data_IF_383836240503
#
_entry.id   IF_383836240503
#
_cell.length_a   1.000
_cell.length_b   1.000
_cell.length_c   1.000
_cell.angle_alpha   90.00
_cell.angle_beta   90.00
_cell.angle_gamma   90.00
#
_symmetry.space_group_name_H-M   'P 1'
#
loop_
_entity.id
_entity.type
_entity.pdbx_description
1 polymer ?
#
# COMPACT_ATOMS: atom_id res chain seq x y z
N UNK A 1 -3.93 9.35 -4.15
CA UNK A 1 -3.41 8.07 -3.49
C UNK A 1 -4.71 7.26 -3.31
N UNK A 2 -4.71 6.30 -3.67
CA UNK A 2 -6.43 5.60 -3.46
C UNK A 2 -6.43 4.19 -3.05
N UNK A 3 -6.79 3.75 -1.45
CA UNK A 3 -6.97 2.23 -1.13
C UNK A 3 -8.39 1.81 -1.88
N UNK A 4 -8.04 0.74 -2.70
CA UNK A 4 -9.10 -0.27 -3.48
C UNK A 4 -9.15 -1.56 -3.32
N UNK A 5 -9.98 -2.13 -3.13
CA UNK A 5 -10.42 -3.72 -3.24
C UNK A 5 -10.83 -4.19 -1.96
N UNK A 6 -10.70 -5.23 -1.33
CA UNK A 6 -11.33 -6.08 -0.24
C UNK A 6 -11.03 -4.91 1.01
N UNK A 7 -11.79 -5.17 2.17
CA UNK A 7 -11.61 -4.41 3.34
C UNK A 7 -10.29 -5.18 4.47
N UNK A 8 -10.01 -5.96 3.86
CA UNK A 8 -8.92 -7.32 4.73
C UNK A 8 -7.63 -6.75 4.18
N UNK A 9 -7.68 -6.78 2.98
CA UNK A 9 -6.12 -6.77 1.93
C UNK A 9 -6.64 -5.50 0.58
N UNK A 10 -6.48 -4.56 0.91
CA UNK A 10 -6.79 -3.34 -0.15
C UNK A 10 -5.68 -3.65 -0.87
N UNK A 11 -5.41 -2.93 -2.05
CA UNK A 11 -3.99 -2.29 -2.67
C UNK A 11 -4.06 -0.97 -2.59
N UNK A 12 -2.87 -0.25 -2.45
CA UNK A 12 -2.61 1.45 -2.27
C UNK A 12 -2.46 1.58 -3.89
N UNK A 13 -3.13 2.22 -4.75
CA UNK A 13 -2.73 3.00 -5.79
C UNK A 13 -2.63 4.52 -6.10
N UNK A 14 -1.22 4.65 -6.21
CA UNK A 14 -0.82 5.93 -6.43
C UNK A 14 -0.39 6.11 -7.58
N UNK A 15 -1.05 6.92 -8.45
CA UNK A 15 -1.50 7.66 -9.60
C UNK A 15 -0.80 9.09 -9.61
N UNK A 16 -0.35 9.28 -10.95
CA UNK A 16 0.53 10.57 -11.61
C UNK A 16 -0.12 10.49 -12.97
N UNK A 17 -0.78 11.28 -13.26
CA UNK A 17 -1.44 11.41 -15.21
C UNK A 17 -1.65 10.01 -15.52
N UNK A 18 -1.09 9.39 -16.40
CA UNK A 18 -1.31 8.41 -16.71
C UNK A 18 -0.95 7.00 -16.38
N UNK A 19 0.19 7.23 -15.28
CA UNK A 19 0.77 6.24 -14.90
C UNK A 19 0.83 5.90 -13.32
N UNK A 20 1.19 4.70 -12.43
CA UNK A 20 0.94 4.51 -10.99
C UNK A 20 2.16 3.51 -11.15
N UNK A 21 2.13 3.39 -9.63
CA UNK A 21 2.73 2.68 -8.85
C UNK A 21 1.87 1.67 -8.06
N UNK A 22 1.29 0.56 -7.62
CA UNK A 22 0.79 -0.05 -6.96
C UNK A 22 1.30 -1.12 -6.06
N UNK A 23 0.52 -0.78 -4.84
CA UNK A 23 1.30 -1.91 -3.31
C UNK A 23 -0.14 -2.72 -3.40
N UNK A 24 0.29 -3.98 -3.96
CA UNK A 24 -0.79 -5.15 -4.00
C UNK A 24 -0.38 -5.94 -2.55
N UNK A 25 -1.91 -6.36 -2.07
CA UNK A 25 -1.82 -7.07 -1.10
C UNK A 25 -3.17 -8.19 -1.49
N UNK A 26 -3.92 -8.14 -2.09
CA UNK A 26 -5.37 -8.83 -1.75
C UNK A 26 -5.25 -9.83 -2.94
N UNK A 27 -6.31 -10.89 -3.29
CA UNK A 27 -6.94 -11.21 -4.00
C UNK A 27 -7.31 -10.87 -5.35
N UNK A 28 -8.53 -11.72 -6.71
CA UNK A 28 -9.02 -11.42 -7.65
C UNK A 28 -9.84 -10.34 -7.22
N UNK A 29 -10.32 -9.96 -6.25
CA UNK A 29 -11.56 -9.24 -5.54
C UNK A 29 -10.59 -7.86 -5.67
N UNK A 30 -9.88 -7.67 -4.95
CA UNK A 30 -8.97 -6.76 -5.03
C UNK A 30 -8.11 -6.26 -6.57
N UNK A 31 -8.00 -7.03 -7.14
CA UNK A 31 -7.05 -7.36 -8.47
C UNK A 31 -8.12 -6.53 -9.54
N UNK A 32 -9.24 -7.06 -9.63
CA UNK A 32 -10.87 -6.89 -10.25
C UNK A 32 -10.97 -4.92 -9.66
N UNK A 33 -11.02 -4.40 -8.39
CA UNK A 33 -10.79 -3.42 -8.44
C UNK A 33 -9.99 -2.65 -8.80
N UNK A 34 -8.94 -2.83 -8.50
CA UNK A 34 -7.59 -2.56 -9.11
C UNK A 34 -7.56 -1.47 -10.51
N UNK A 35 -8.46 -3.00 -11.10
CA UNK A 35 -8.18 -2.84 -13.07
C UNK A 35 -8.75 -1.95 -13.40
N UNK A 36 -10.40 -2.10 -12.38
CA UNK A 36 -11.51 -1.30 -12.66
C UNK A 36 -10.98 0.75 -12.10
N UNK A 37 -10.46 1.03 -11.41
CA UNK A 37 -9.50 2.28 -10.51
C UNK A 37 -8.80 2.47 -11.69
N UNK A 38 -7.69 1.51 -12.53
CA UNK A 38 -6.60 1.93 -13.70
C UNK A 38 -7.58 2.99 -14.73
N UNK A 39 -8.54 1.88 -15.14
CA UNK A 39 -9.60 2.21 -16.41
C UNK A 39 -10.40 3.59 -15.81
N UNK A 40 -10.74 3.87 -14.82
CA UNK A 40 -11.87 4.74 -14.30
C UNK A 40 -10.65 6.04 -14.33
N UNK A 41 -9.15 6.44 -13.74
CA UNK A 41 -8.41 6.92 -14.22
C UNK A 41 -7.81 7.20 -15.15
N UNK A 42 -8.13 6.66 -16.36
CA UNK A 42 -7.53 6.48 -17.57
C UNK A 42 -5.65 6.09 -17.40
N UNK A 43 -5.50 5.57 -16.07
CA UNK A 43 -4.22 4.94 -15.97
C UNK A 43 -3.69 4.36 -17.57
N UNK A 44 -2.71 4.83 -17.97
CA UNK A 44 -2.04 3.45 -19.10
C UNK A 44 -1.27 2.45 -19.28
N UNK A 45 -0.05 3.38 -17.84
CA UNK A 45 0.87 2.81 -17.40
C UNK A 45 0.85 2.07 -16.00
N UNK A 46 1.25 1.17 -15.81
CA UNK A 46 2.11 0.41 -14.50
C UNK A 46 3.05 0.54 -14.54
N UNK A 47 3.60 1.86 -13.98
CA UNK A 47 5.40 1.74 -13.33
C UNK A 47 5.94 0.54 -12.72
N UNK A 48 5.47 0.35 -11.74
CA UNK A 48 6.09 -0.79 -10.91
C UNK A 48 4.24 -1.59 -10.38
N UNK A 49 4.37 -2.87 -9.92
CA UNK A 49 3.51 -3.06 -9.20
C UNK A 49 4.60 -3.98 -8.45
N UNK A 50 4.04 -3.66 -7.10
CA UNK A 50 4.83 -3.93 -5.72
C UNK A 50 3.72 -4.78 -4.88
N UNK A 51 4.13 -6.49 -5.11
CA UNK A 51 3.34 -7.68 -4.70
C UNK A 51 3.85 -7.87 -3.22
N UNK A 52 2.71 -7.67 -1.93
CA UNK A 52 3.29 -7.21 -0.65
C UNK A 52 3.19 -8.52 -0.09
N UNK A 53 2.47 -9.95 -1.06
CA UNK A 53 2.33 -11.24 -0.42
C UNK A 53 3.17 -11.44 0.21
N UNK A 54 3.54 -12.64 1.05
CA UNK A 54 4.36 -13.08 1.42
C UNK A 54 4.26 -14.49 0.91
N UNK A 55 2.71 -14.97 0.46
CA UNK A 55 2.93 -16.40 -0.07
C UNK A 55 1.70 -16.77 -1.25
N UNK A 56 2.28 -15.94 -1.89
CA UNK A 56 1.53 -15.65 -3.39
C UNK A 56 0.76 -17.11 -3.77
N UNK A 57 -0.63 -17.42 -3.41
CA UNK A 57 -0.56 -18.84 -4.31
C UNK A 57 -0.78 -18.91 -5.63
N UNK A 58 -0.87 -17.36 -6.62
CA UNK A 58 -0.36 -16.99 -7.88
C UNK A 58 0.25 -16.12 -7.99
N UNK A 59 1.21 -15.80 -8.62
CA UNK A 59 1.84 -14.59 -9.58
C UNK A 59 0.40 -13.58 -9.95
N UNK A 60 0.49 -11.97 -9.33
CA UNK A 60 0.26 -11.89 -9.68
C UNK A 60 -0.05 -11.05 -11.58
N UNK A 61 -1.10 -11.16 -11.99
CA UNK A 61 -1.23 -11.11 -13.45
C UNK A 61 -1.15 -9.64 -14.33
N UNK A 62 -0.90 -8.75 -13.26
CA UNK A 62 -1.51 -7.24 -13.76
C UNK A 62 -0.40 -6.91 -14.78
N UNK A 63 -0.24 -6.48 -15.71
CA UNK A 63 0.82 -5.59 -16.84
C UNK A 63 1.43 -4.86 -15.74
N UNK A 64 2.91 -4.79 -15.85
CA UNK A 64 3.59 -3.93 -15.23
C UNK A 64 5.01 -3.66 -15.92
N UNK A 65 5.82 -2.63 -16.09
CA UNK A 65 6.86 -2.07 -16.38
C UNK A 65 7.88 -2.74 -15.36
N UNK A 66 7.87 -2.51 -14.55
CA UNK A 66 8.64 -3.48 -13.19
C UNK A 66 7.71 -3.88 -11.89
N UNK A 67 8.23 -5.14 -11.32
CA UNK A 67 7.39 -6.17 -10.34
C UNK A 67 8.72 -6.39 -9.57
N UNK A 68 7.97 -5.92 -8.04
CA UNK A 68 8.81 -5.90 -7.06
C UNK A 68 8.20 -7.03 -6.17
N UNK A 69 8.51 -8.64 -5.91
CA UNK A 69 7.64 -9.68 -5.51
C UNK A 69 8.59 -9.74 -4.13
N UNK A 70 8.14 -9.55 -2.77
CA UNK A 70 8.58 -9.51 -1.62
C UNK A 70 8.53 -10.90 -0.88
N UNK A 71 8.04 -11.62 -1.45
CA UNK A 71 8.59 -13.29 -1.06
C UNK A 71 9.81 -13.38 -2.06
N UNK A 72 10.37 -12.74 -2.83
CA UNK A 72 11.15 -13.13 -3.49
C UNK A 72 12.55 -12.01 -3.00
N UNK A 73 12.32 -11.23 -2.45
CA UNK A 73 13.37 -10.23 -1.52
C UNK A 73 13.82 -11.16 -0.21
N UNK A 74 15.32 -10.64 -0.29
CA UNK A 74 16.29 -11.33 1.26
C UNK A 74 15.46 -11.32 2.00
N UNK A 75 15.92 -11.33 3.41
CA UNK A 75 15.17 -10.79 4.22
C UNK A 75 16.15 -9.72 4.83
N UNK A 76 15.55 -8.91 5.51
CA UNK A 76 15.64 -7.58 5.94
C UNK A 76 15.92 -6.78 4.84
N UNK A 77 16.11 -7.41 4.01
CA UNK A 77 16.53 -6.41 2.07
C UNK A 77 15.53 -4.86 2.25
N UNK A 78 15.65 -4.15 1.68
CA UNK A 78 14.85 -2.72 1.49
C UNK A 78 14.66 -2.73 -0.52
N UNK A 79 13.69 -1.93 -0.80
CA UNK A 79 13.51 -1.47 -2.19
C UNK A 79 12.79 -0.19 -1.70
N UNK A 80 13.36 0.52 -2.92
CA UNK A 80 12.89 1.63 -3.25
C UNK A 80 11.90 2.12 -4.40
N UNK A 81 10.99 2.76 -5.06
CA UNK A 81 10.23 3.14 -6.25
C UNK A 81 10.26 4.48 -6.12
N UNK A 82 10.20 5.40 -6.68
CA UNK A 82 9.68 6.74 -7.24
C UNK A 82 8.48 6.54 -8.25
N UNK A 83 7.39 7.11 -7.74
CA UNK A 83 6.35 7.79 -8.80
C UNK A 83 6.05 8.99 -8.84
N UNK A 84 6.46 9.50 -9.52
CA UNK A 84 6.56 11.67 -9.40
C UNK A 84 6.95 11.89 -8.23
N UNK A 85 6.51 12.58 -7.69
CA UNK A 85 6.34 13.12 -6.19
C UNK A 85 6.60 12.29 -5.27
N UNK A 86 6.24 10.71 -5.43
CA UNK A 86 5.64 9.90 -4.09
C UNK A 86 7.25 9.00 -4.09
N UNK A 87 7.58 8.64 -3.30
CA UNK A 87 9.03 7.42 -2.91
C UNK A 87 7.53 6.30 -2.09
N UNK A 88 8.08 5.26 -2.42
CA UNK A 88 7.60 4.36 -2.22
C UNK A 88 9.21 3.16 -1.69
N UNK A 89 8.78 2.86 -0.18
CA UNK A 89 10.43 1.99 0.51
C UNK A 89 9.38 0.75 0.75
N UNK A 90 9.70 -0.57 0.57
CA UNK A 90 9.65 -1.47 1.04
C UNK A 90 10.82 -2.47 1.60
N UNK A 91 10.46 -2.62 2.45
CA UNK A 91 11.23 -3.86 3.65
C UNK A 91 10.74 -4.91 3.95
N UNK A 92 11.28 -6.29 3.91
CA UNK A 92 10.96 -7.55 4.16
C UNK A 92 11.18 -7.64 5.29
N UNK A 93 10.71 -8.21 6.55
CA UNK A 93 10.56 -8.83 7.42
C UNK A 93 10.80 -10.07 7.84
N UNK A 94 10.89 -11.03 8.89
CA UNK A 94 11.06 -12.16 8.59
C UNK A 94 9.31 -12.92 8.68
N UNK A 95 8.07 -12.28 9.07
CA UNK A 95 6.90 -12.78 9.09
C UNK A 95 6.18 -11.83 8.05
N UNK A 96 6.49 -10.83 7.75
CA UNK A 96 5.58 -9.61 7.23
C UNK A 96 6.71 -8.63 5.91
N UNK A 97 6.03 -7.57 5.72
CA UNK A 97 6.95 -6.63 4.77
C UNK A 97 6.20 -5.07 5.63
N UNK A 98 6.71 -4.29 6.14
CA UNK A 98 6.77 -2.82 5.82
C UNK A 98 6.95 -1.82 4.54
N UNK A 99 5.65 -1.57 3.67
CA UNK A 99 5.84 -0.68 2.98
C UNK A 99 5.35 0.75 3.63
N UNK A 100 6.42 1.91 3.09
CA UNK A 100 6.40 3.00 3.62
C UNK A 100 6.25 4.04 2.34
N UNK A 101 5.36 5.05 2.74
CA UNK A 101 5.34 6.31 1.19
C UNK A 101 5.47 7.19 1.65
N UNK A 102 6.32 7.97 1.03
CA UNK A 102 6.21 9.65 1.47
C UNK A 102 5.92 10.50 0.52
N UNK A 103 4.81 10.90 0.44
CA UNK A 103 3.52 11.58 -0.75
C UNK A 103 3.65 13.02 -0.15
N UNK A 104 3.14 14.02 -0.43
CA UNK A 104 3.20 15.59 0.11
C UNK A 104 3.57 15.79 0.83
N UNK A 105 4.49 15.40 1.46
CA UNK A 105 5.05 15.58 2.59
C UNK A 105 4.40 15.24 4.14
N UNK A 106 3.56 14.08 3.67
CA UNK A 106 3.66 13.05 4.49
C UNK A 106 3.70 11.82 4.26
N UNK A 107 3.63 10.59 5.70
CA UNK A 107 4.09 9.47 5.55
C UNK A 107 3.36 8.68 5.50
N UNK A 108 2.83 7.30 5.17
CA UNK A 108 1.76 6.48 5.05
C UNK A 108 2.58 5.85 4.76
N UNK A 109 2.52 4.61 5.83
CA UNK A 109 2.81 2.97 6.22
C UNK A 109 1.59 1.90 5.75
N UNK A 110 2.01 0.94 4.78
CA UNK A 110 1.01 -0.58 5.11
C UNK A 110 1.49 -1.46 5.03
N UNK A 111 0.94 -2.44 5.62
CA UNK A 111 1.56 -3.66 6.18
C UNK A 111 1.36 -5.07 5.73
N UNK A 112 1.85 -5.92 5.42
CA UNK A 112 1.57 -7.63 5.35
C UNK A 112 2.08 -8.64 5.59
N UNK A 113 1.16 -9.37 6.64
CA UNK A 113 1.55 -10.26 7.31
C UNK A 113 2.20 -9.89 8.57
N UNK A 114 2.57 -10.52 9.76
CA UNK A 114 2.98 -10.00 11.22
C UNK A 114 4.60 -9.25 11.12
N UNK A 115 4.84 -8.26 10.33
CA UNK A 115 5.90 -7.33 10.54
C UNK A 115 6.58 -7.21 11.41
N UNK A 116 7.61 -7.48 11.91
CA UNK A 116 8.69 -7.08 13.52
C UNK A 116 9.87 -6.52 12.73
N UNK A 117 10.18 -5.16 13.61
CA UNK A 117 11.28 -4.36 13.31
C UNK A 117 11.79 -4.19 14.64
N UNK A 118 12.87 -4.02 14.77
CA UNK A 118 13.88 -3.33 15.68
C UNK A 118 13.24 -2.75 16.43
N UNK A 119 12.88 -1.48 15.82
CA UNK A 119 12.81 -0.02 15.93
C UNK A 119 11.02 0.04 15.44
N UNK A 120 10.35 0.72 16.27
CA UNK A 120 9.12 1.46 15.55
C UNK A 120 9.21 2.46 14.06
N UNK A 121 8.40 1.79 13.26
CA UNK A 121 8.44 3.26 12.67
C UNK A 121 7.26 4.14 12.25
N UNK A 122 8.06 5.90 12.16
CA UNK A 122 7.00 6.52 12.64
C UNK A 122 5.86 6.73 11.03
N UNK A 123 5.17 7.52 11.29
CA UNK A 123 4.06 7.43 10.44
C UNK A 123 3.13 8.54 10.76
N UNK A 124 2.55 9.22 9.50
CA UNK A 124 1.33 10.53 9.80
C UNK A 124 -0.05 8.89 9.69
N UNK A 125 0.08 8.31 8.73
CA UNK A 125 -1.34 7.47 8.38
C UNK A 125 -1.03 5.53 8.35
N UNK A 126 -1.54 5.09 9.03
CA UNK A 126 -1.44 3.60 8.76
C UNK A 126 -2.50 3.35 7.95
N UNK A 127 -2.18 2.60 7.08
CA UNK A 127 -3.19 2.38 5.85
C UNK A 127 -4.16 1.02 6.40
N UNK A 128 -5.04 0.31 6.47
CA UNK A 128 -5.38 -0.63 6.45
C UNK A 128 -4.89 -1.83 6.95
N UNK A 129 -5.14 -2.19 7.72
CA UNK A 129 -3.86 -2.85 8.67
C UNK A 129 -5.11 -4.03 9.39
N UNK A 130 -5.18 -5.37 9.03
CA UNK A 130 -5.99 -6.33 9.71
C UNK A 130 -5.24 -6.48 11.23
N UNK A 131 -4.30 -6.28 12.15
CA UNK A 131 -3.81 -6.50 13.24
C UNK A 131 -3.07 -5.30 13.44
N UNK A 132 -3.46 -5.21 14.52
CA UNK A 132 -2.34 -3.95 15.51
C UNK A 132 -1.11 -3.92 15.48
N UNK A 133 -0.35 -3.06 14.92
CA UNK A 133 1.25 -2.99 14.30
C UNK A 133 1.93 -2.53 15.56
N UNK A 134 2.47 -3.46 16.47
CA UNK A 134 3.70 -2.81 17.30
C UNK A 134 4.92 -2.22 16.72
N UNK A 135 5.02 -2.44 15.70
CA UNK A 135 5.88 -2.09 14.93
C UNK A 135 5.68 -0.15 14.15
N UNK A 136 4.80 0.01 14.21
CA UNK A 136 4.61 1.52 13.40
C UNK A 136 4.00 2.34 14.94
N UNK A 137 4.54 3.60 14.97
CA UNK A 137 4.17 4.55 15.33
C UNK A 137 2.92 5.78 14.33
N UNK A 138 1.63 5.91 14.63
CA UNK A 138 1.28 6.72 13.74
C UNK A 138 -0.02 7.50 13.93
N UNK A 139 -0.22 8.94 13.39
CA UNK A 139 -0.98 9.98 13.86
C UNK A 139 -2.74 9.30 14.11
N UNK A 140 -3.44 8.82 12.71
CA UNK A 140 -4.40 8.30 12.24
C UNK A 140 -4.34 7.32 11.24
N UNK A 141 -5.54 6.38 11.28
CA UNK A 141 -5.67 5.30 10.05
C UNK A 141 -6.85 5.26 9.25
N UNK A 142 -6.32 5.09 7.97
CA UNK A 142 -7.34 4.98 6.58
C UNK A 142 -7.52 3.98 6.43
N UNK A 143 -8.60 3.56 6.52
CA UNK A 143 -9.16 2.11 6.27
C UNK A 143 -10.55 2.31 5.23
N UNK A 144 -10.51 1.05 4.57
CA UNK A 144 -11.82 0.84 3.84
C UNK A 144 -13.14 -0.20 4.96
N UNK A 145 -12.72 0.03 5.81
CA UNK A 145 -13.50 -0.76 6.99
C UNK A 145 -13.66 0.08 8.60
N UNK A 146 -14.55 0.12 8.89
CA UNK A 146 -14.74 0.64 10.31
C UNK A 146 -15.03 -0.49 11.09
N UNK A 147 -14.75 -1.30 10.87
CA UNK A 147 -14.65 -2.90 12.05
C UNK A 147 -13.94 -2.76 12.53
N UNK A 148 -12.44 -2.58 12.52
CA UNK A 148 -11.28 -2.41 13.32
C UNK A 148 -11.38 -2.19 14.24
N UNK A 149 -12.19 -2.51 15.56
CA UNK A 149 -12.32 -2.28 16.78
C UNK A 149 -11.34 -1.97 17.82
N UNK A 150 -9.82 -2.09 17.42
CA UNK A 150 -9.05 -1.38 18.04
C UNK A 150 -8.57 -0.07 17.37
N UNK A 151 -9.31 0.84 16.69
CA UNK A 151 -8.81 1.68 16.32
C UNK A 151 -9.75 3.18 16.65
N UNK A 152 -9.70 3.65 17.08
CA UNK A 152 -10.42 5.18 17.66
C UNK A 152 -10.90 5.51 16.90
N UNK A 153 -10.22 6.11 16.22
CA UNK A 153 -9.86 7.07 14.96
C UNK A 153 -9.95 6.64 13.68
N UNK A 154 -10.46 5.60 13.49
CA UNK A 154 -10.56 5.58 12.10
C UNK A 154 -11.67 6.20 10.78
N UNK A 155 -10.73 6.70 10.19
CA UNK A 155 -11.57 8.01 9.27
C UNK A 155 -12.13 6.91 7.84
N UNK A 156 -12.83 6.22 8.70
CA UNK A 156 -13.89 5.47 7.28
C UNK A 156 -14.58 6.47 6.49
N UNK A 157 -13.99 6.65 5.03
CA UNK A 157 -14.44 6.96 4.36
C UNK A 157 -14.36 5.34 2.98
N UNK A 158 -16.02 5.28 2.50
CA UNK A 158 -15.91 4.16 1.67
C UNK A 158 -15.25 4.11 0.27
N UNK A 159 -14.62 5.63 -0.14
CA UNK A 159 -13.45 5.57 -1.08
C UNK A 159 -12.62 6.62 -0.52
N UNK A 160 -11.34 6.99 0.36
CA UNK A 160 -10.64 7.48 0.66
C UNK A 160 -9.68 8.29 -0.56
N UNK A 161 -10.47 9.26 -1.76
CA UNK A 161 -9.65 9.95 -2.75
C UNK A 161 -8.71 10.89 -1.81
N UNK A 162 -7.46 10.62 -1.55
CA UNK A 162 -7.01 11.74 -1.24
C UNK A 162 -6.29 12.40 -2.62
N UNK A 163 -6.38 13.27 -3.25
CA UNK A 163 -5.86 14.02 -4.65
C UNK A 163 -5.03 14.69 -3.73
N UNK A 164 -3.80 14.35 -3.87
CA UNK A 164 -2.47 15.38 -3.16
C UNK A 164 -2.84 16.52 -4.25
N UNK A 165 -3.71 17.70 -4.41
CA UNK A 165 -2.97 19.21 -5.42
C UNK A 165 -1.74 19.87 -4.25
N UNK A 166 -0.75 19.87 -5.08
CA UNK A 166 0.23 20.64 -4.63
C UNK A 166 -0.40 22.46 -4.28
N UNK A 167 -0.26 22.22 -2.97
CA UNK A 167 -0.17 23.65 -2.44
C UNK A 167 0.62 24.76 -3.37
N UNK A 168 0.29 25.82 -3.96
CA UNK A 168 1.11 26.51 -4.80
C UNK A 168 1.60 27.29 -3.94
#
# INVERSE_FOLDING_TARGET
>A
MELVGSRNAPAVVISRNESAVILFRGGDVTRCAVETTLERRNIRTVECLIDLRLRPRSAQRMGAEQRIAVDRMALYAARRVRCGPAEVEVLRTRNGCVARIHAAGQIFVTLSGSAALAAPVQADYLLASPARPDCVKYDAILSLSSDYRWMPEALSSGQLCHSFSRAE
#
